data_IF_243275741548
#
_entry.id   IF_243275741548
#
_cell.length_a   1.000
_cell.length_b   1.000
_cell.length_c   1.000
_cell.angle_alpha   90.00
_cell.angle_beta   90.00
_cell.angle_gamma   90.00
#
_symmetry.space_group_name_H-M   'P 1'
#
loop_
_entity.id
_entity.type
_entity.pdbx_description
1 polymer ?
#
# COMPACT_ATOMS: atom_id res chain seq x y z
N UNK A 1 -19.01 -39.89 -31.69
CA UNK A 1 -18.01 -38.20 -32.12
C UNK A 1 -18.96 -37.03 -31.13
N UNK A 2 -18.70 -36.63 -30.07
CA UNK A 2 -19.22 -35.26 -29.05
C UNK A 2 -18.82 -34.50 -29.91
N UNK A 3 -19.88 -33.54 -29.86
CA UNK A 3 -19.82 -32.23 -29.87
C UNK A 3 -19.44 -31.67 -28.81
N UNK A 4 -18.30 -30.91 -28.84
CA UNK A 4 -17.98 -29.61 -27.69
C UNK A 4 -17.84 -28.52 -28.21
N UNK A 5 -18.59 -28.14 -27.65
CA UNK A 5 -19.19 -26.38 -27.24
C UNK A 5 -19.06 -25.79 -26.81
N UNK A 6 -17.72 -25.03 -26.80
CA UNK A 6 -17.13 -24.42 -25.78
C UNK A 6 -17.93 -22.85 -25.58
N UNK A 7 -18.69 -22.41 -25.12
CA UNK A 7 -19.79 -21.38 -24.93
C UNK A 7 -18.84 -20.36 -24.19
N UNK A 8 -17.48 -19.80 -24.44
CA UNK A 8 -17.10 -18.63 -23.73
C UNK A 8 -17.95 -17.69 -23.79
N UNK A 9 -18.85 -16.68 -21.79
CA UNK A 9 -19.69 -15.88 -21.76
C UNK A 9 -18.50 -14.43 -22.27
N UNK A 10 -20.01 -13.71 -22.93
CA UNK A 10 -19.36 -12.70 -23.79
C UNK A 10 -19.06 -11.70 -22.55
N UNK A 11 -17.95 -11.17 -22.51
CA UNK A 11 -17.66 -10.11 -22.28
C UNK A 11 -18.36 -8.73 -22.83
N UNK A 12 -19.68 -8.14 -21.61
CA UNK A 12 -20.08 -6.70 -21.77
C UNK A 12 -19.12 -6.13 -22.29
N UNK A 13 -19.23 -5.43 -23.42
CA UNK A 13 -18.94 -4.18 -24.06
C UNK A 13 -19.61 -2.93 -22.68
N UNK A 14 -18.58 -2.26 -21.98
CA UNK A 14 -18.68 -1.74 -20.79
C UNK A 14 -19.51 -0.27 -21.64
N UNK A 15 -20.37 0.60 -21.10
CA UNK A 15 -20.75 1.54 -20.59
C UNK A 15 -19.57 2.41 -20.05
N UNK A 16 -18.67 3.04 -20.41
CA UNK A 16 -17.53 3.53 -19.56
C UNK A 16 -18.07 4.29 -18.92
N UNK A 17 -18.18 3.65 -17.59
CA UNK A 17 -18.11 3.95 -16.32
C UNK A 17 -17.80 5.13 -16.22
N UNK A 18 -18.08 6.87 -15.61
CA UNK A 18 -17.71 7.79 -15.94
C UNK A 18 -16.37 7.92 -15.39
N UNK A 19 -15.30 7.95 -16.61
CA UNK A 19 -13.91 7.74 -16.56
C UNK A 19 -13.78 8.94 -15.42
N UNK A 20 -12.27 8.86 -14.50
CA UNK A 20 -11.42 10.07 -14.04
C UNK A 20 -11.80 11.51 -15.21
N UNK A 21 -11.99 10.79 -16.18
CA UNK A 21 -11.69 12.24 -17.67
C UNK A 21 -12.91 13.19 -16.95
N UNK A 22 -14.15 12.54 -17.06
CA UNK A 22 -15.24 13.34 -16.89
C UNK A 22 -15.55 14.18 -15.81
N UNK A 23 -14.57 14.21 -14.90
CA UNK A 23 -14.67 15.21 -13.39
C UNK A 23 -13.94 16.50 -13.46
N UNK A 24 -12.94 16.50 -15.00
CA UNK A 24 -12.47 17.78 -15.11
C UNK A 24 -12.95 18.38 -16.32
N UNK A 25 -13.40 19.51 -16.08
CA UNK A 25 -13.87 20.58 -17.34
C UNK A 25 -13.10 20.68 -18.36
N UNK A 26 -13.44 20.33 -19.51
CA UNK A 26 -12.55 20.23 -20.88
C UNK A 26 -11.23 21.94 -21.05
N UNK A 27 -10.33 21.40 -20.46
CA UNK A 27 -9.36 22.16 -20.15
C UNK A 27 -8.40 21.77 -19.27
N UNK A 28 -7.63 20.65 -19.25
CA UNK A 28 -6.58 20.59 -17.87
C UNK A 28 -5.34 21.16 -18.74
N UNK A 29 -4.92 21.69 -17.66
CA UNK A 29 -3.40 22.38 -18.37
C UNK A 29 -2.31 21.32 -18.90
N UNK A 30 -1.84 21.59 -19.86
CA UNK A 30 -0.86 20.51 -20.65
C UNK A 30 0.12 20.42 -19.54
N UNK A 31 0.64 19.31 -19.34
CA UNK A 31 2.03 19.10 -18.31
C UNK A 31 3.29 19.77 -18.75
N UNK A 32 4.40 20.42 -17.84
CA UNK A 32 5.35 20.76 -17.98
C UNK A 32 5.80 19.30 -18.20
N UNK A 33 7.30 19.36 -19.09
CA UNK A 33 8.01 18.38 -18.92
C UNK A 33 8.73 17.86 -17.39
N UNK A 34 8.65 18.45 -16.35
CA UNK A 34 9.26 18.26 -15.52
C UNK A 34 8.46 17.17 -14.56
N UNK A 35 6.84 18.14 -14.61
CA UNK A 35 5.68 17.22 -14.16
C UNK A 35 5.48 15.48 -14.75
N UNK A 36 5.24 15.64 -16.04
CA UNK A 36 5.28 15.04 -16.69
C UNK A 36 6.39 13.93 -16.30
N UNK A 37 7.59 13.98 -16.12
CA UNK A 37 9.14 12.99 -15.83
C UNK A 37 8.97 12.82 -14.21
N UNK A 38 8.26 13.55 -12.93
CA UNK A 38 7.47 13.43 -12.08
C UNK A 38 6.64 12.26 -12.23
N UNK A 39 5.52 12.11 -12.96
CA UNK A 39 4.63 11.63 -12.82
C UNK A 39 4.40 9.83 -13.96
N UNK A 40 5.63 10.23 -14.83
CA UNK A 40 6.38 8.94 -15.05
C UNK A 40 7.14 7.84 -14.20
N UNK A 41 8.19 8.81 -13.16
CA UNK A 41 8.73 8.21 -11.86
C UNK A 41 8.01 7.24 -10.96
N UNK A 42 6.84 8.02 -10.74
CA UNK A 42 6.04 7.75 -9.94
C UNK A 42 5.31 6.18 -10.05
N UNK A 43 4.94 6.56 -11.53
CA UNK A 43 3.99 5.46 -11.55
C UNK A 43 4.96 4.08 -11.94
N UNK A 44 6.25 4.13 -11.92
CA UNK A 44 7.80 2.91 -11.97
C UNK A 44 7.73 2.64 -11.08
N UNK A 45 6.76 1.07 -10.82
CA UNK A 45 7.36 0.28 -9.61
C UNK A 45 8.49 -0.41 -8.74
N UNK A 46 9.14 0.30 -7.65
CA UNK A 46 10.24 -0.27 -7.53
C UNK A 46 10.22 -1.63 -6.42
N UNK A 47 10.52 -2.59 -7.16
CA UNK A 47 10.76 -3.87 -6.41
C UNK A 47 12.01 -3.69 -5.47
N UNK A 48 11.67 -4.25 -3.91
CA UNK A 48 12.33 -4.45 -3.34
C UNK A 48 12.35 -6.02 -2.38
N UNK A 49 13.14 -6.31 -1.39
CA UNK A 49 12.97 -7.60 -1.26
C UNK A 49 11.97 -7.69 -0.22
N UNK A 50 11.89 -6.94 0.81
CA UNK A 50 10.67 -7.21 1.56
C UNK A 50 8.89 -7.19 0.68
N UNK A 51 9.16 -5.88 -0.17
CA UNK A 51 8.07 -6.14 -1.23
C UNK A 51 8.20 -7.72 -2.14
N UNK A 52 8.76 -8.08 -2.38
CA UNK A 52 8.64 -9.57 -3.03
C UNK A 52 8.12 -10.09 -2.49
N UNK A 53 9.18 -10.27 -0.83
CA UNK A 53 8.72 -11.42 -0.10
C UNK A 53 6.72 -11.40 0.52
N UNK A 54 6.51 -9.81 0.48
CA UNK A 54 5.43 -9.73 1.07
C UNK A 54 4.35 -9.93 0.02
N UNK A 55 4.86 -9.76 -1.37
CA UNK A 55 4.10 -10.56 -2.78
C UNK A 55 3.95 -11.81 -2.69
N UNK A 56 5.05 -12.51 -2.49
CA UNK A 56 4.78 -14.37 -2.29
C UNK A 56 4.25 -14.34 -1.28
N UNK A 57 4.10 -14.54 -0.01
CA UNK A 57 3.13 -14.09 1.04
C UNK A 57 1.62 -13.94 0.59
N UNK A 58 1.45 -13.23 -0.30
CA UNK A 58 0.19 -12.91 -0.57
C UNK A 58 -0.40 -13.97 -1.40
N UNK A 59 0.35 -14.14 -2.16
CA UNK A 59 0.25 -15.14 -3.29
C UNK A 59 0.27 -16.45 -3.04
N UNK A 60 0.76 -16.85 -1.76
CA UNK A 60 0.40 -18.37 -1.07
C UNK A 60 -0.89 -17.95 -0.54
N UNK A 61 -1.27 -16.93 0.31
CA UNK A 61 -2.54 -17.27 0.97
C UNK A 61 -3.74 -16.67 -0.45
N UNK A 62 -3.44 -16.46 -0.87
CA UNK A 62 -4.66 -16.55 -2.30
C UNK A 62 -4.80 -18.01 -3.38
N UNK A 63 -3.71 -18.56 -3.14
CA UNK A 63 -3.65 -20.49 -3.43
C UNK A 63 -4.23 -20.71 -2.37
N UNK A 64 -4.98 -20.66 -1.40
CA UNK A 64 -5.24 -21.38 -0.34
C UNK A 64 -6.84 -20.70 -0.46
N UNK A 65 -7.26 -19.55 -0.82
CA UNK A 65 -8.70 -19.75 -1.13
C UNK A 65 -9.21 -20.08 -2.50
N UNK A 66 -8.41 -19.93 -3.55
CA UNK A 66 -8.39 -20.83 -4.95
C UNK A 66 -8.90 -22.04 -4.97
N UNK A 67 -8.08 -22.73 -4.06
CA UNK A 67 -8.17 -23.73 -3.67
C UNK A 67 -9.45 -24.67 -2.96
N UNK A 68 -10.19 -23.23 -1.99
CA UNK A 68 -10.89 -23.84 -0.91
C UNK A 68 -10.63 -24.86 0.21
N UNK A 69 -8.93 -24.79 0.67
CA UNK A 69 -9.13 -24.98 1.83
C UNK A 69 -9.45 -25.01 3.31
N UNK A 70 -10.03 -25.98 3.99
CA UNK A 70 -10.80 -25.78 4.87
C UNK A 70 -10.41 -24.92 5.65
N UNK A 71 -9.61 -24.50 6.40
CA UNK A 71 -8.78 -23.94 6.90
C UNK A 71 -7.53 -23.34 6.22
N UNK A 72 -7.86 -21.93 5.67
CA UNK A 72 -6.78 -21.47 4.99
C UNK A 72 -6.36 -20.09 6.17
N UNK A 73 -5.14 -20.44 5.73
CA UNK A 73 -3.88 -19.29 6.59
C UNK A 73 -4.40 -18.23 5.79
N UNK A 74 -4.62 -16.99 6.99
CA UNK A 74 -4.41 -15.90 6.60
C UNK A 74 -2.72 -15.44 6.96
N UNK A 75 -2.94 -13.72 6.36
CA UNK A 75 -1.77 -12.86 5.87
C UNK A 75 -1.89 -11.58 6.88
N UNK A 76 -1.00 -11.49 8.37
CA UNK A 76 -0.70 -10.02 8.57
C UNK A 76 0.39 -9.22 7.86
N UNK A 77 0.13 -7.90 7.45
CA UNK A 77 1.32 -6.84 6.97
C UNK A 77 1.27 -5.58 7.83
N UNK A 78 2.38 -5.71 8.50
CA UNK A 78 2.66 -4.41 9.17
C UNK A 78 3.75 -3.80 8.96
N UNK A 79 3.47 -2.45 9.12
CA UNK A 79 4.62 -1.54 9.04
C UNK A 79 4.59 -0.26 9.43
N UNK A 80 5.11 1.12 9.45
CA UNK A 80 4.89 2.12 9.86
C UNK A 80 3.92 2.96 8.62
N UNK A 81 3.90 4.12 9.05
CA UNK A 81 3.02 5.16 7.61
C UNK A 81 4.38 5.40 6.82
N UNK A 82 3.86 5.22 5.33
CA UNK A 82 4.94 5.50 4.27
C UNK A 82 6.19 4.37 4.01
N UNK A 83 5.73 3.19 5.01
CA UNK A 83 6.46 1.80 4.62
C UNK A 83 6.61 1.08 3.14
N UNK A 84 5.14 1.44 2.60
CA UNK A 84 4.73 1.19 0.97
C UNK A 84 3.20 -0.03 1.05
N UNK A 85 2.79 0.09 2.12
CA UNK A 85 1.71 -1.06 2.74
C UNK A 85 0.45 -0.67 1.23
N UNK A 86 0.39 -0.21 0.86
CA UNK A 86 -1.16 0.14 0.13
C UNK A 86 -0.36 -0.14 -1.35
N UNK A 87 0.92 0.17 -1.53
CA UNK A 87 1.94 0.08 -3.11
C UNK A 87 1.25 -1.93 -2.82
N UNK A 88 2.21 -2.54 -2.25
CA UNK A 88 1.54 -3.47 -2.16
C UNK A 88 0.33 -4.20 -2.14
N UNK A 89 -0.50 -3.69 -2.03
CA UNK A 89 -2.05 -3.95 -1.75
C UNK A 89 -2.73 -3.91 -3.29
N UNK A 90 -2.44 -2.35 -3.53
CA UNK A 90 -2.66 -2.22 -5.08
C UNK A 90 -1.87 -3.06 -6.22
N UNK A 91 -0.70 -3.18 -6.11
CA UNK A 91 0.15 -4.15 -6.89
C UNK A 91 -0.49 -5.15 -7.01
N UNK A 92 -0.81 -5.69 -5.78
CA UNK A 92 -1.21 -7.23 -6.09
C UNK A 92 -2.63 -7.27 -6.68
N UNK A 93 -3.51 -6.33 -6.12
CA UNK A 93 -5.13 -6.12 -6.66
C UNK A 93 -5.41 -6.33 -8.23
N UNK A 94 -4.27 -5.25 -8.81
CA UNK A 94 -4.25 -4.94 -10.10
C UNK A 94 -3.75 -6.11 -11.06
N UNK A 95 -3.76 -7.44 -10.63
CA UNK A 95 -3.38 -8.28 -11.63
C UNK A 95 -4.81 -9.29 -11.79
N UNK A 96 -5.66 -8.90 -10.36
CA UNK A 96 -7.25 -9.45 -10.63
C UNK A 96 -8.25 -8.39 -10.61
N UNK A 97 -8.28 -7.65 -11.62
CA UNK A 97 -9.21 -6.43 -12.20
C UNK A 97 -11.00 -7.44 -11.90
N UNK A 98 -11.66 -6.60 -11.25
CA UNK A 98 -13.24 -7.03 -11.34
C UNK A 98 -13.57 -7.27 -12.70
N UNK A 99 -14.49 -8.43 -13.35
CA UNK A 99 -14.71 -8.65 -13.91
C UNK A 99 -16.03 -8.72 -14.58
N UNK A 100 -16.89 -8.12 -15.32
CA UNK A 100 -18.16 -8.30 -15.82
C UNK A 100 -18.70 -8.66 -16.83
N UNK A 101 -19.34 -9.77 -16.43
CA UNK A 101 -20.53 -10.52 -17.89
C UNK A 101 -21.73 -10.33 -17.76
N UNK A 102 -22.88 -10.86 -18.71
CA UNK A 102 -23.96 -10.38 -18.78
C UNK A 102 -24.91 -11.20 -17.67
N UNK A 103 -23.93 -12.05 -16.82
CA UNK A 103 -25.01 -12.45 -15.96
C UNK A 103 -24.43 -13.13 -14.28
N UNK A 104 -22.93 -12.43 -14.51
CA UNK A 104 -21.83 -12.79 -13.15
C UNK A 104 -20.99 -11.65 -13.18
N UNK A 105 -20.56 -11.09 -11.85
CA UNK A 105 -19.47 -10.31 -11.84
C UNK A 105 -18.31 -11.03 -10.82
N UNK A 106 -17.51 -11.45 -11.36
CA UNK A 106 -16.10 -11.85 -10.85
C UNK A 106 -15.36 -11.11 -10.19
N UNK A 107 -14.92 -11.48 -8.67
CA UNK A 107 -14.19 -10.29 -8.17
C UNK A 107 -13.13 -11.32 -7.33
N UNK A 108 -11.88 -11.72 -7.91
CA UNK A 108 -11.09 -12.81 -7.18
C UNK A 108 -10.43 -12.00 -6.26
N UNK A 109 -9.84 -11.23 -5.83
CA UNK A 109 -9.33 -10.03 -5.14
C UNK A 109 -10.28 -9.11 -4.49
N UNK A 110 -10.98 -8.77 -3.60
CA UNK A 110 -11.30 -7.79 -3.14
C UNK A 110 -10.44 -7.10 -2.57
N UNK A 111 -10.63 -5.58 -2.66
CA UNK A 111 -9.68 -4.93 -1.90
C UNK A 111 -10.08 -3.87 -1.20
N UNK A 112 -10.14 -3.20 0.24
CA UNK A 112 -10.73 -2.17 0.90
C UNK A 112 -9.68 -1.44 1.43
N UNK A 113 -9.94 0.02 2.10
CA UNK A 113 -10.07 1.04 2.93
C UNK A 113 -10.28 1.04 4.05
N UNK A 114 -10.45 0.62 5.68
CA UNK A 114 -10.95 0.78 6.04
C UNK A 114 -10.70 2.47 6.49
N UNK A 115 -12.53 2.79 7.34
CA UNK A 115 -12.80 3.98 7.46
C UNK A 115 -12.19 4.49 8.65
N UNK A 116 -11.55 5.95 9.58
CA UNK A 116 -11.74 6.26 10.67
C UNK A 116 -12.68 5.67 11.85
N UNK A 117 -12.73 5.18 12.67
CA UNK A 117 -13.52 4.45 13.26
C UNK A 117 -14.82 3.15 13.00
N UNK A 118 -14.03 2.47 12.52
CA UNK A 118 -14.79 1.41 11.88
C UNK A 118 -15.46 0.78 12.63
N UNK A 119 -16.50 0.59 12.32
CA UNK A 119 -17.61 -0.76 13.12
C UNK A 119 -17.83 -1.88 12.40
N UNK A 120 -18.39 -2.68 12.80
CA UNK A 120 -18.51 -4.26 11.84
C UNK A 120 -19.86 -3.85 10.82
N UNK A 121 -20.84 -3.23 11.33
CA UNK A 121 -21.80 -2.66 10.25
C UNK A 121 -21.59 -1.91 9.05
N UNK A 122 -20.16 -0.58 9.82
CA UNK A 122 -19.72 0.14 8.36
C UNK A 122 -18.62 -0.28 7.48
N UNK A 123 -18.14 -1.41 7.61
CA UNK A 123 -17.24 -2.46 7.29
C UNK A 123 -17.78 -3.64 6.40
N UNK A 124 -19.05 -4.03 6.95
CA UNK A 124 -19.46 -4.82 6.33
C UNK A 124 -20.34 -4.19 4.92
N UNK A 125 -20.67 -3.06 5.02
CA UNK A 125 -21.64 -2.01 4.11
C UNK A 125 -20.69 -1.74 2.82
N UNK A 126 -19.31 -1.57 3.54
CA UNK A 126 -18.29 -1.26 2.37
C UNK A 126 -17.98 -2.37 1.76
N UNK A 127 -17.91 -3.56 1.85
CA UNK A 127 -17.89 -5.06 1.29
C UNK A 127 -19.05 -5.54 0.74
N UNK A 128 -19.96 -4.90 0.68
CA UNK A 128 -21.44 -5.04 -0.02
C UNK A 128 -21.04 -3.91 -1.35
N UNK A 129 -20.78 -3.02 -0.87
CA UNK A 129 -20.74 -2.06 -1.97
C UNK A 129 -19.36 -2.41 -2.42
N UNK A 130 -18.43 -2.61 -2.64
CA UNK A 130 -17.09 -3.25 -3.39
C UNK A 130 -17.85 -4.53 -4.00
N UNK A 131 -18.68 -5.45 -3.54
CA UNK A 131 -19.40 -6.21 -4.19
C UNK A 131 -20.31 -5.97 -5.43
N UNK A 132 -20.87 -4.94 -5.20
CA UNK A 132 -21.98 -4.55 -6.35
C UNK A 132 -23.09 -4.72 -5.44
N UNK A 133 -23.47 -4.92 -4.60
CA UNK A 133 -24.42 -4.94 -3.97
C UNK A 133 -25.90 -3.92 -3.72
N UNK A 134 -27.19 -3.86 -4.23
CA UNK A 134 -27.53 -3.06 -4.70
C UNK A 134 -28.03 -2.29 -3.20
N UNK A 135 -28.52 -2.48 -1.95
CA UNK A 135 -28.73 -2.25 -1.10
C UNK A 135 -27.66 -2.02 0.22
N UNK A 136 -26.42 -2.01 -0.32
CA UNK A 136 -25.26 -2.19 0.86
C UNK A 136 -25.54 -1.41 2.65
N UNK A 137 -26.39 0.01 2.00
CA UNK A 137 -26.84 0.15 3.76
C UNK A 137 -28.26 -0.61 4.54
N UNK A 138 -28.54 -1.30 3.95
CA UNK A 138 -29.82 -1.67 4.66
C UNK A 138 -29.36 -3.15 5.26
N UNK A 139 -30.43 -3.73 6.29
CA UNK A 139 -30.09 -4.52 7.19
C UNK A 139 -29.23 -4.45 8.11
N UNK A 140 -29.73 -5.17 9.43
CA UNK A 140 -28.26 -6.01 10.26
C UNK A 140 -27.02 -6.07 9.94
N UNK A 141 -26.12 -5.78 10.93
CA UNK A 141 -24.62 -6.46 10.86
C UNK A 141 -24.66 -8.20 10.48
N UNK A 142 -25.47 -8.70 11.05
CA UNK A 142 -25.72 -10.13 10.79
C UNK A 142 -26.36 -10.15 9.67
N UNK A 143 -27.48 -9.35 9.16
CA UNK A 143 -27.85 -9.62 7.85
C UNK A 143 -27.26 -8.95 6.55
N UNK A 144 -26.56 -8.00 7.02
CA UNK A 144 -24.79 -7.82 6.22
C UNK A 144 -24.31 -8.53 5.75
N UNK A 145 -24.03 -9.55 6.85
CA UNK A 145 -22.60 -11.03 6.92
C UNK A 145 -23.30 -11.59 5.96
N UNK A 146 -24.54 -12.40 6.39
CA UNK A 146 -25.20 -12.99 5.60
C UNK A 146 -24.99 -13.20 3.98
N UNK A 147 -25.25 -11.76 4.05
CA UNK A 147 -25.10 -11.06 2.06
C UNK A 147 -24.00 -11.20 1.81
N UNK A 148 -22.74 -10.88 2.26
CA UNK A 148 -21.46 -10.95 1.93
C UNK A 148 -21.38 -12.23 1.58
N UNK A 149 -21.85 -13.43 2.95
CA UNK A 149 -21.38 -14.59 2.46
C UNK A 149 -21.61 -15.06 0.61
N UNK A 150 -22.95 -15.29 0.52
CA UNK A 150 -23.58 -15.21 -0.29
C UNK A 150 -22.82 -14.48 -1.88
N UNK A 151 -22.65 -13.24 -1.61
CA UNK A 151 -21.52 -12.39 -2.67
C UNK A 151 -20.29 -13.06 -2.78
N UNK A 152 -19.40 -13.42 -1.90
CA UNK A 152 -18.09 -14.33 -1.97
C UNK A 152 -18.63 -15.24 -2.99
N UNK A 153 -19.24 -16.24 -2.77
CA UNK A 153 -19.43 -17.33 -3.57
C UNK A 153 -20.00 -16.91 -4.24
N UNK A 154 -20.78 -16.21 -4.82
CA UNK A 154 -21.79 -15.60 -6.34
C UNK A 154 -20.38 -15.16 -7.27
N UNK A 155 -19.37 -14.42 -6.48
CA UNK A 155 -18.66 -13.35 -7.12
C UNK A 155 -17.36 -14.23 -7.50
N UNK A 156 -17.24 -15.07 -6.98
CA UNK A 156 -15.92 -16.22 -6.91
C UNK A 156 -14.69 -15.50 -6.30
N UNK A 157 -14.79 -15.00 -5.03
CA UNK A 157 -14.01 -14.21 -4.33
C UNK A 157 -12.90 -15.27 -3.82
N UNK A 158 -11.52 -14.61 -4.22
CA UNK A 158 -10.75 -15.61 -3.72
C UNK A 158 -9.61 -15.22 -2.21
N UNK A 159 -9.51 -14.17 -2.45
CA UNK A 159 -8.62 -13.26 -1.46
C UNK A 159 -9.46 -11.88 -1.03
N UNK A 160 -9.72 -11.34 0.39
CA UNK A 160 -9.89 -10.36 0.57
C UNK A 160 -8.55 -9.59 1.49
N UNK A 161 -8.24 -8.13 1.32
CA UNK A 161 -7.18 -7.45 1.33
C UNK A 161 -7.89 -6.17 2.30
N UNK A 162 -7.19 -6.00 3.75
CA UNK A 162 -7.99 -4.90 4.26
C UNK A 162 -6.69 -4.28 4.34
N UNK A 163 -7.00 -2.60 4.14
CA UNK A 163 -5.99 -1.68 4.74
C UNK A 163 -6.79 -0.74 5.79
N UNK A 164 -5.23 0.01 6.73
CA UNK A 164 -5.44 0.92 7.38
C UNK A 164 -6.09 -0.15 8.70
N UNK A 165 -6.10 -1.31 9.01
CA UNK A 165 -6.47 -2.02 9.49
C UNK A 165 -6.16 -1.59 11.39
N UNK A 166 -5.48 -0.88 11.72
CA UNK A 166 -5.24 0.10 13.07
C UNK A 166 -6.26 0.46 13.39
N UNK A 167 -7.23 1.04 12.41
CA UNK A 167 -8.10 1.83 12.82
C UNK A 167 -9.07 1.06 14.02
N UNK A 168 -9.27 -0.47 13.39
CA UNK A 168 -10.54 -1.24 14.60
C UNK A 168 -9.28 -1.08 16.05
N UNK A 169 -8.26 -1.06 16.49
CA UNK A 169 -6.82 -1.00 17.09
C UNK A 169 -7.29 0.39 18.04
N UNK A 170 -7.64 1.35 17.49
CA UNK A 170 -7.43 2.81 17.73
C UNK A 170 -8.50 3.26 18.11
N UNK A 171 -9.55 2.40 17.85
CA UNK A 171 -10.74 3.29 18.66
C UNK A 171 -11.75 2.69 19.48
N UNK A 172 -10.44 1.67 19.87
CA UNK A 172 -11.33 0.69 20.86
C UNK A 172 -11.03 0.08 22.41
N UNK A 173 -11.95 0.15 23.39
CA UNK A 173 -11.70 0.13 24.71
C UNK A 173 -11.71 -1.38 25.14
N UNK A 174 -10.55 -2.02 24.48
CA UNK A 174 -10.68 -3.44 24.55
C UNK A 174 -11.98 -4.54 24.20
N UNK A 175 -13.12 -4.21 24.00
CA UNK A 175 -14.51 -4.73 23.76
C UNK A 175 -14.69 -4.90 22.37
N UNK A 176 -14.26 -4.00 21.48
CA UNK A 176 -14.55 -3.76 20.14
C UNK A 176 -13.23 -5.50 19.11
N UNK A 177 -12.39 -5.00 19.74
CA UNK A 177 -11.15 -6.22 19.16
C UNK A 177 -11.29 -7.28 19.13
N UNK A 178 -12.47 -8.16 20.37
CA UNK A 178 -12.89 -9.32 20.05
C UNK A 178 -13.81 -8.79 19.67
N UNK A 179 -14.58 -8.42 19.20
CA UNK A 179 -15.76 -8.63 18.14
C UNK A 179 -15.30 -8.47 16.57
N UNK A 180 -14.37 -7.92 16.73
CA UNK A 180 -13.42 -7.56 15.19
C UNK A 180 -13.09 -9.03 14.95
N UNK A 181 -12.21 -9.26 16.20
CA UNK A 181 -11.76 -10.73 15.78
C UNK A 181 -12.68 -11.58 15.45
N UNK A 182 -14.00 -11.86 16.11
CA UNK A 182 -14.53 -13.16 16.13
C UNK A 182 -15.35 -12.80 14.66
N UNK A 183 -16.09 -11.64 14.49
CA UNK A 183 -16.38 -11.83 12.95
C UNK A 183 -15.56 -11.90 11.95
N UNK A 184 -14.48 -11.58 11.83
CA UNK A 184 -13.40 -12.43 10.68
C UNK A 184 -13.22 -13.15 10.72
N UNK A 185 -13.07 -14.08 12.12
CA UNK A 185 -12.91 -15.64 11.84
C UNK A 185 -14.17 -16.02 11.19
N UNK A 186 -15.54 -15.88 12.13
CA UNK A 186 -17.08 -16.42 11.42
C UNK A 186 -17.12 -16.00 9.67
N UNK A 187 -16.73 -15.03 9.18
CA UNK A 187 -16.56 -14.93 7.79
C UNK A 187 -15.25 -15.75 7.32
N UNK A 188 -14.27 -16.30 7.17
CA UNK A 188 -13.50 -16.92 7.33
C UNK A 188 -14.12 -18.14 6.87
N UNK A 189 -14.91 -18.85 8.35
CA UNK A 189 -15.16 -20.00 8.36
C UNK A 189 -16.47 -20.20 7.17
N UNK A 190 -17.24 -19.03 6.93
CA UNK A 190 -18.35 -19.28 5.96
C UNK A 190 -17.98 -19.57 4.56
N UNK A 191 -16.87 -18.54 4.60
CA UNK A 191 -16.78 -18.86 3.12
C UNK A 191 -15.22 -19.08 2.59
N UNK A 192 -14.38 -19.89 3.44
CA UNK A 192 -13.07 -19.82 3.22
C UNK A 192 -12.11 -18.67 2.61
N UNK A 193 -12.13 -18.11 2.29
CA UNK A 193 -11.54 -17.07 1.92
C UNK A 193 -10.70 -16.29 2.86
N UNK A 194 -9.66 -16.21 2.24
CA UNK A 194 -8.90 -15.89 3.35
C UNK A 194 -8.54 -14.34 3.29
N UNK A 195 -8.17 -13.69 4.39
CA UNK A 195 -7.70 -12.10 4.48
C UNK A 195 -6.21 -12.04 4.67
N UNK A 196 -6.03 -11.07 4.39
CA UNK A 196 -4.72 -10.28 4.13
C UNK A 196 -4.68 -9.14 4.68
N UNK A 197 -4.71 -8.48 6.14
CA UNK A 197 -4.91 -7.21 7.05
C UNK A 197 -3.34 -6.48 6.65
N UNK A 198 -3.71 -5.49 5.92
CA UNK A 198 -2.37 -4.20 6.24
C UNK A 198 -2.74 -2.98 7.32
N UNK A 199 -1.25 -3.27 7.87
CA UNK A 199 -2.00 -1.80 9.41
C UNK A 199 -0.90 -1.63 9.20
N UNK A 200 -0.80 -0.89 10.54
CA UNK A 200 0.66 -0.39 11.57
C UNK A 200 0.62 -1.67 12.46
N UNK A 201 1.89 -1.70 13.09
CA UNK A 201 2.29 -2.50 14.19
C UNK A 201 1.67 -2.89 15.50
N UNK A 202 0.86 -2.13 15.86
CA UNK A 202 -0.17 -2.35 16.64
C UNK A 202 -1.06 -3.01 16.51
N UNK A 203 -1.79 -3.66 14.85
CA UNK A 203 -2.90 -4.45 14.87
C UNK A 203 -2.39 -5.54 15.16
N UNK A 204 -0.90 -6.20 15.71
CA UNK A 204 -0.95 -7.28 16.37
C UNK A 204 -1.73 -7.90 17.43
N UNK A 205 -2.16 -6.65 18.22
CA UNK A 205 -2.73 -6.80 19.08
C UNK A 205 -4.54 -7.58 18.95
N UNK A 206 -4.64 -7.65 17.49
CA UNK A 206 -5.97 -8.21 17.35
C UNK A 206 -6.13 -9.59 17.74
N UNK A 207 -4.61 -10.43 17.49
CA UNK A 207 -4.19 -11.60 17.28
C UNK A 207 -4.29 -12.34 18.00
N UNK A 208 -3.84 -11.02 19.91
CA UNK A 208 -3.47 -11.56 21.17
C UNK A 208 -5.02 -11.77 21.76
N UNK A 209 -6.00 -11.16 21.33
CA UNK A 209 -7.51 -11.51 22.03
C UNK A 209 -8.02 -12.11 21.45
N UNK A 210 -7.57 -13.03 20.67
CA UNK A 210 -8.49 -14.32 20.08
C UNK A 210 -7.43 -15.40 19.81
N UNK A 211 -7.26 -16.16 20.21
CA UNK A 211 -5.80 -17.62 19.40
C UNK A 211 -6.71 -18.50 18.27
N UNK A 212 -8.20 -18.17 18.02
CA UNK A 212 -8.51 -19.07 17.47
C UNK A 212 -7.78 -18.42 15.59
N UNK A 213 -8.11 -17.27 15.82
CA UNK A 213 -7.70 -15.91 14.95
C UNK A 213 -6.59 -16.40 14.78
N UNK A 214 -5.48 -15.74 15.69
CA UNK A 214 -3.99 -15.76 15.92
C UNK A 214 -3.48 -17.48 15.13
N UNK A 215 -3.93 -18.34 15.32
CA UNK A 215 -3.34 -19.54 14.72
C UNK A 215 -3.38 -19.36 12.99
N UNK A 216 -4.63 -18.77 12.63
CA UNK A 216 -4.93 -18.17 11.08
C UNK A 216 -3.60 -17.15 10.40
N UNK A 217 -3.27 -16.23 11.10
CA UNK A 217 -2.31 -15.56 10.80
C UNK A 217 -1.25 -15.68 11.74
N UNK A 218 -1.01 -16.58 11.68
CA UNK A 218 0.76 -17.32 11.98
C UNK A 218 2.04 -16.46 10.67
N UNK A 219 1.25 -16.43 9.14
CA UNK A 219 2.00 -15.89 8.54
C UNK A 219 1.95 -14.36 9.04
N UNK A 220 2.96 -13.74 9.12
CA UNK A 220 3.81 -12.59 9.36
C UNK A 220 4.48 -11.72 8.21
N UNK A 221 3.99 -10.57 8.02
CA UNK A 221 4.85 -10.10 7.17
C UNK A 221 5.38 -8.41 7.76
N UNK A 222 6.99 -8.06 8.37
CA UNK A 222 6.93 -6.44 8.31
C UNK A 222 7.94 -5.85 8.01
N UNK A 223 6.75 -5.04 6.89
CA UNK A 223 7.97 -3.64 6.04
C UNK A 223 8.43 -2.70 7.11
N UNK A 224 9.80 -3.06 7.58
CA UNK A 224 10.36 -1.93 8.38
C UNK A 224 10.90 -0.63 7.57
N UNK A 225 11.54 0.02 7.94
CA UNK A 225 11.99 1.29 7.15
C UNK A 225 13.37 0.96 6.77
N UNK A 226 14.22 1.40 6.02
CA UNK A 226 15.89 0.98 5.73
C UNK A 226 16.65 1.54 7.20
N UNK A 227 17.50 0.99 7.29
CA UNK A 227 18.42 1.20 8.37
C UNK A 227 20.11 1.19 8.21
N UNK A 228 20.92 2.09 8.65
CA UNK A 228 21.99 2.24 7.78
C UNK A 228 23.22 1.32 9.57
N UNK A 229 22.61 0.63 10.30
CA UNK A 229 23.17 0.64 11.34
C UNK A 229 24.11 -0.39 11.35
N UNK A 230 23.68 -1.43 10.59
CA UNK A 230 24.59 -2.94 10.14
C UNK A 230 24.87 -2.47 8.70
N UNK A 231 25.88 -3.27 8.33
CA UNK A 231 26.61 -3.19 7.01
C UNK A 231 25.82 -3.63 6.09
N UNK A 232 24.94 -4.61 6.41
CA UNK A 232 23.98 -5.23 5.40
C UNK A 232 22.64 -4.55 4.94
N UNK A 233 22.15 -3.63 6.23
CA UNK A 233 21.11 -3.04 5.84
C UNK A 233 21.88 -1.48 5.08
N UNK A 234 22.89 -1.13 5.41
CA UNK A 234 22.89 0.04 4.28
C UNK A 234 23.47 -0.28 3.00
N UNK A 235 23.83 -1.51 2.85
CA UNK A 235 23.93 -1.95 1.30
C UNK A 235 22.89 -2.41 0.67
N UNK A 236 21.89 -2.29 1.35
CA UNK A 236 20.27 -2.97 0.76
C UNK A 236 19.57 -1.56 0.78
N UNK A 237 19.96 -0.61 1.52
CA UNK A 237 19.59 0.96 1.34
C UNK A 237 20.04 1.32 0.00
N UNK A 238 21.50 1.86 -0.24
CA UNK A 238 22.23 1.72 -1.23
C UNK A 238 21.59 1.01 -2.82
N UNK A 239 21.48 -0.81 -2.49
CA UNK A 239 20.68 -1.16 -3.71
C UNK A 239 19.30 -0.30 -4.12
N UNK A 240 18.81 -0.01 -3.02
CA UNK A 240 17.35 0.79 -3.12
C UNK A 240 17.38 2.11 -3.78
N UNK A 241 18.32 2.65 -3.64
CA UNK A 241 19.25 4.17 -3.76
C UNK A 241 19.40 4.11 -5.51
N UNK A 242 20.02 3.09 -5.68
CA UNK A 242 20.70 2.64 -7.25
C UNK A 242 19.74 2.22 -8.14
N UNK A 243 18.27 2.02 -7.56
CA UNK A 243 17.05 1.15 -8.45
C UNK A 243 16.43 2.83 -8.44
N UNK A 244 15.87 4.03 -7.74
CA UNK A 244 15.79 4.68 -7.86
C UNK A 244 16.55 5.66 -8.58
N UNK A 245 17.73 5.52 -8.52
CA UNK A 245 18.70 6.76 -9.18
C UNK A 245 18.41 5.88 -11.23
N UNK A 246 18.53 4.70 -11.19
CA UNK A 246 18.64 4.17 -12.92
C UNK A 246 17.01 4.75 -13.52
N UNK A 247 16.21 5.11 -12.40
CA UNK A 247 14.29 5.98 -13.42
C UNK A 247 14.77 7.22 -13.57
N UNK A 248 15.95 7.60 -12.58
CA UNK A 248 15.36 8.97 -13.00
C UNK A 248 15.96 9.81 -14.46
N UNK A 249 14.78 10.52 -14.84
CA UNK A 249 15.18 10.85 -16.29
C UNK A 249 16.19 11.80 -16.54
N UNK A 250 17.47 11.79 -16.24
CA UNK A 250 18.68 12.85 -16.17
C UNK A 250 19.86 12.35 -16.84
N UNK A 251 20.83 12.77 -17.99
CA UNK A 251 21.36 12.70 -18.42
C UNK A 251 23.21 12.03 -17.69
N UNK A 252 23.14 12.61 -16.85
CA UNK A 252 24.34 12.28 -15.97
C UNK A 252 24.24 11.69 -14.65
N UNK A 253 25.03 10.70 -14.41
CA UNK A 253 24.31 10.09 -13.14
C UNK A 253 24.58 11.52 -11.63
N UNK A 254 23.25 10.68 -11.18
CA UNK A 254 22.82 11.76 -9.50
C UNK A 254 23.46 11.34 -8.44
N UNK A 255 23.82 12.10 -7.28
CA UNK A 255 24.54 11.95 -6.40
C UNK A 255 24.00 10.98 -5.63
N UNK A 256 23.16 10.20 -5.68
CA UNK A 256 22.79 9.34 -4.52
C UNK A 256 22.89 8.58 -4.53
N UNK A 257 24.15 7.79 -5.19
CA UNK A 257 24.59 6.67 -5.42
C UNK A 257 26.26 6.45 -4.59
N UNK A 258 26.68 8.12 -4.86
CA UNK A 258 27.64 8.15 -3.81
C UNK A 258 27.67 7.71 -2.24
N UNK A 259 28.84 7.22 -1.80
CA UNK A 259 28.89 6.40 -0.45
C UNK A 259 29.01 7.81 0.60
N UNK A 260 29.31 8.73 0.51
CA UNK A 260 29.03 10.12 1.43
C UNK A 260 27.98 10.25 1.72
N UNK A 261 26.93 10.34 0.75
CA UNK A 261 25.78 11.00 0.50
C UNK A 261 24.71 10.01 1.01
N UNK A 262 24.94 8.49 1.08
CA UNK A 262 23.81 7.50 0.95
C UNK A 262 23.04 7.77 2.73
N UNK A 263 24.71 8.02 3.80
CA UNK A 263 23.71 8.65 4.76
C UNK A 263 23.04 9.70 5.00
N UNK A 264 23.26 11.07 4.38
CA UNK A 264 22.35 11.98 4.55
C UNK A 264 21.39 11.82 3.87
N UNK A 265 21.13 11.01 2.71
CA UNK A 265 19.51 10.42 1.97
C UNK A 265 18.48 9.74 3.32
N UNK A 266 19.50 9.12 3.95
CA UNK A 266 18.88 7.79 5.02
C UNK A 266 18.56 8.92 6.02
N UNK A 267 19.54 9.87 6.88
CA UNK A 267 18.31 10.98 7.59
C UNK A 267 17.97 11.97 7.20
N UNK A 268 17.89 12.12 5.96
CA UNK A 268 16.97 12.97 4.95
C UNK A 268 15.39 12.60 5.04
N UNK A 269 15.43 11.24 4.86
CA UNK A 269 14.08 10.45 5.22
C UNK A 269 13.34 9.35 5.85
N UNK A 270 14.88 9.20 7.03
CA UNK A 270 14.41 8.15 7.99
C UNK A 270 14.50 6.83 7.34
N UNK A 271 15.00 6.18 6.27
CA UNK A 271 14.63 5.18 5.95
C UNK A 271 13.41 5.49 4.91
N UNK A 272 12.68 5.86 5.37
CA UNK A 272 11.11 5.54 5.01
C UNK A 272 10.63 5.96 3.42
N UNK A 273 10.63 4.64 2.57
CA UNK A 273 10.06 4.70 1.48
C UNK A 273 9.27 6.12 0.76
N UNK A 274 8.68 6.47 1.32
CA UNK A 274 7.43 7.78 0.79
C UNK A 274 8.32 8.53 0.69
N UNK A 275 9.08 8.69 1.87
CA UNK A 275 9.75 10.00 2.32
C UNK A 275 10.84 10.55 1.17
N UNK A 276 11.80 8.89 1.05
CA UNK A 276 12.06 8.69 -0.39
C UNK A 276 12.31 8.92 -1.87
N UNK A 277 11.02 8.25 -2.28
CA UNK A 277 10.17 8.61 -3.65
C UNK A 277 10.10 10.27 -3.71
N UNK A 278 8.82 10.77 -2.43
CA UNK A 278 8.83 12.45 -2.19
C UNK A 278 10.46 13.34 -2.50
N UNK A 279 11.51 12.80 -2.03
CA UNK A 279 12.91 13.62 -2.36
C UNK A 279 13.04 13.44 -3.66
N UNK A 280 13.17 12.31 -3.90
CA UNK A 280 13.52 11.83 -5.54
C UNK A 280 12.44 12.43 -6.38
N UNK A 281 11.27 12.66 -6.73
CA UNK A 281 9.58 13.35 -7.07
C UNK A 281 10.90 14.42 -7.50
N UNK A 282 10.92 15.25 -6.03
CA UNK A 282 10.71 16.76 -5.72
C UNK A 282 12.36 16.81 -6.28
N UNK A 283 13.40 16.30 -6.42
CA UNK A 283 14.90 16.66 -7.23
C UNK A 283 14.55 16.72 -8.38
N UNK A 284 13.95 15.39 -9.18
CA UNK A 284 13.68 15.65 -10.60
C UNK A 284 13.23 16.49 -10.28
N UNK A 285 12.16 17.08 -10.67
CA UNK A 285 11.16 18.08 -10.61
C UNK A 285 12.33 19.63 -10.87
N UNK A 286 13.00 19.66 -9.61
CA UNK A 286 14.31 21.07 -9.99
C UNK A 286 15.05 21.16 -10.24
N UNK A 287 15.55 19.94 -10.82
CA UNK A 287 16.18 19.83 -11.85
C UNK A 287 16.21 20.35 -12.97
N UNK A 288 15.01 19.43 -13.59
CA UNK A 288 14.47 19.71 -14.90
C UNK A 288 14.20 21.40 -15.09
N UNK A 289 13.38 21.82 -13.98
CA UNK A 289 13.39 23.38 -14.05
C UNK A 289 14.18 23.61 -14.47
N UNK A 290 15.51 24.00 -13.48
CA UNK A 290 16.71 24.70 -13.48
C UNK A 290 17.88 23.98 -15.06
N UNK A 291 17.14 22.89 -15.60
CA UNK A 291 17.61 22.26 -16.80
C UNK A 291 19.05 21.69 -16.36
N UNK A 292 18.86 21.28 -15.53
CA UNK A 292 20.55 20.39 -14.56
C UNK A 292 20.20 19.23 -15.34
N UNK A 293 21.74 18.82 -15.61
CA UNK A 293 21.81 17.26 -16.26
C UNK A 293 22.18 16.32 -15.32
N UNK A 294 22.46 16.71 -14.12
CA UNK A 294 21.82 15.57 -12.44
C UNK A 294 21.27 15.95 -11.20
N UNK A 295 21.07 15.59 -10.55
CA UNK A 295 20.81 15.80 -8.88
C UNK A 295 22.34 15.51 -8.46
N UNK A 296 22.15 17.13 -7.96
CA UNK A 296 23.74 17.31 -6.57
C UNK A 296 23.22 17.62 -5.40
N UNK A 297 24.37 17.58 -4.89
CA UNK A 297 23.92 18.03 -3.53
C UNK A 297 22.62 19.24 -3.15
N UNK A 298 23.05 20.08 -4.05
CA UNK A 298 22.54 21.64 -3.48
C UNK A 298 20.89 21.53 -4.08
N UNK A 299 20.67 20.13 -5.56
CA UNK A 299 19.27 19.88 -5.63
C UNK A 299 18.44 19.47 -4.39
N UNK A 300 19.22 18.44 -3.70
CA UNK A 300 18.52 17.66 -2.68
C UNK A 300 18.55 18.43 -1.14
N UNK A 301 19.36 19.47 -1.30
CA UNK A 301 19.15 20.46 -0.08
C UNK A 301 18.15 21.09 -0.13
N UNK A 302 17.83 21.16 -1.63
CA UNK A 302 16.56 22.10 -1.83
C UNK A 302 15.19 21.59 -2.11
N UNK A 303 15.74 19.94 -2.82
CA UNK A 303 14.11 19.38 -2.25
C UNK A 303 13.65 18.75 -1.33
N UNK A 304 14.89 18.68 -0.33
CA UNK A 304 14.77 18.21 1.40
C UNK A 304 13.39 19.24 1.92
N UNK A 305 13.92 20.83 1.99
CA UNK A 305 13.21 21.65 1.92
C UNK A 305 11.46 21.99 1.37
N UNK A 306 11.91 22.00 0.20
CA UNK A 306 10.67 22.02 0.03
C UNK A 306 9.78 20.89 -0.56
N UNK A 307 9.79 19.85 -0.14
CA UNK A 307 9.23 18.67 -0.69
C UNK A 307 8.83 17.34 1.46
N UNK A 308 9.81 17.75 2.12
CA UNK A 308 9.96 17.38 3.31
C UNK A 308 9.78 18.11 4.50
N UNK A 309 10.72 18.96 4.91
CA UNK A 309 10.93 20.37 5.87
C UNK A 309 10.93 21.41 5.33
N UNK A 310 9.99 22.45 5.19
CA UNK A 310 10.31 23.65 4.71
C UNK A 310 10.59 24.67 6.00
N UNK A 311 10.69 24.31 7.30
CA UNK A 311 11.37 25.10 8.10
C UNK A 311 12.98 24.32 8.60
N UNK A 312 13.49 23.59 8.28
CA UNK A 312 14.51 23.10 8.21
C UNK A 312 15.54 24.39 8.14
N UNK A 313 16.52 24.81 9.39
CA UNK A 313 17.58 25.06 9.55
C UNK A 313 18.66 24.57 8.89
N UNK A 314 20.04 25.29 8.36
CA UNK A 314 21.02 24.36 8.27
C UNK A 314 21.70 23.53 8.48
N UNK A 315 21.74 23.28 10.15
CA UNK A 315 21.87 22.43 10.61
C UNK A 315 21.16 21.03 10.84
N UNK A 316 19.89 21.39 10.23
CA UNK A 316 18.72 20.40 10.13
C UNK A 316 18.59 20.14 8.95
N UNK A 317 19.07 20.43 7.67
CA UNK A 317 18.86 20.15 6.80
C UNK A 317 20.30 18.64 6.30
N UNK A 318 19.73 17.81 6.04
CA UNK A 318 20.78 16.68 5.95
C UNK A 318 21.99 16.65 4.76
N UNK A 319 21.55 17.88 3.67
CA UNK A 319 22.74 18.14 2.30
C UNK A 319 22.95 19.62 3.02
N UNK A 320 22.91 20.34 4.07
CA UNK A 320 23.95 21.64 3.75
C UNK A 320 25.28 20.81 4.62
N UNK A 321 26.33 21.80 4.24
CA UNK A 321 27.53 21.62 5.09
C UNK A 321 27.51 21.82 6.15
N UNK A 322 26.27 22.30 7.25
CA UNK A 322 26.64 22.58 8.56
C UNK A 322 25.28 21.64 9.00
N UNK A 323 25.35 20.56 8.29
CA UNK A 323 24.47 19.74 8.93
C UNK A 323 25.16 18.75 10.27
N UNK A 324 24.32 18.52 11.52
CA UNK A 324 24.53 18.22 12.44
C UNK A 324 24.13 16.42 12.26
N UNK A 325 24.77 15.63 12.51
CA UNK A 325 24.26 14.30 11.88
C UNK A 325 23.61 13.54 12.76
N UNK A 326 22.09 13.49 12.74
CA UNK A 326 21.72 12.74 13.82
C UNK A 326 20.13 12.66 13.32
N UNK A 327 19.07 11.21 13.58
CA UNK A 327 17.44 11.59 13.10
C UNK A 327 17.03 12.66 13.49
N UNK A 328 16.03 13.11 12.56
CA UNK A 328 15.12 14.30 12.73
C UNK A 328 13.87 13.73 13.12
N UNK A 329 13.87 12.84 14.03
CA UNK A 329 12.61 12.59 15.20
C UNK A 329 12.39 13.38 16.33
N UNK A 330 12.74 13.98 16.47
CA UNK A 330 12.13 15.03 17.76
C UNK A 330 10.92 15.85 17.82
N UNK A 331 10.96 16.15 18.84
CA UNK A 331 9.35 16.65 18.93
C UNK A 331 9.34 18.38 17.74
N UNK A 332 8.29 18.15 17.19
CA UNK A 332 8.56 19.14 15.80
C UNK A 332 9.26 19.21 14.64
N UNK A 333 9.60 18.07 14.34
CA UNK A 333 10.88 17.32 13.44
C UNK A 333 10.00 16.87 12.01
N UNK A 334 10.06 17.02 10.89
CA UNK A 334 9.29 16.04 9.97
C UNK A 334 9.19 14.13 10.51
N UNK A 335 9.91 13.74 10.94
CA UNK A 335 9.95 12.41 11.49
C UNK A 335 9.12 12.30 13.09
N UNK A 336 8.79 13.13 13.93
CA UNK A 336 8.28 12.90 14.98
C UNK A 336 7.54 11.98 15.07
N UNK A 337 7.76 11.21 15.87
CA UNK A 337 6.34 9.65 16.86
C UNK A 337 6.93 8.97 15.73
N UNK A 338 8.44 8.96 15.07
CA UNK A 338 8.84 7.76 14.24
C UNK A 338 10.31 7.14 15.51
N UNK A 339 10.48 5.75 15.85
CA UNK A 339 11.32 5.21 16.82
C UNK A 339 12.50 4.69 16.10
#
# INVERSE_FOLDING_TARGET
MAKDSSDQPKRRGMPLGHSQSDMFPAGTPSLTPADAAVFEFRRKLIRHPAFTSAMQAIKRCHLYGHHLLEEPDCLLITGVSGAGKSTIRRTYAARYPREEFEEITVIRVLELELPAAPTIKNVAERILMALGDPYPDKGSAEAKTGRIITLFRLCGVELVMLDEFQQFVDNSGGKIEYKVADWLKQLINATRVPFVLLGLPRCKYILEVNEQLRRRFLPQVTLSPFSIKRKSDAIRFAEFLSTINSQIPLDKPSVFIEPAVIPLVFYATNGLIDYLMKLASNAIHVALEEKRDCIDIDVLRRSFQSAIWSEADRERNPFDSEFIPRLLNKKGEPFSGYS
#
